data_IF_869222212815
#
_entry.id   IF_869222212815
#
_cell.length_a   1.000
_cell.length_b   1.000
_cell.length_c   1.000
_cell.angle_alpha   90.00
_cell.angle_beta   90.00
_cell.angle_gamma   90.00
#
_symmetry.space_group_name_H-M   'P 1'
#
loop_
_entity.id
_entity.type
_entity.pdbx_description
1 polymer ?
#
# COMPACT_ATOMS: atom_id res chain seq x y z
N UNK A 1 -16.27 34.96 27.85
CA UNK A 1 -15.36 33.20 27.63
C UNK A 1 -15.99 32.92 26.07
N UNK A 2 -15.24 32.72 25.35
CA UNK A 2 -15.00 32.39 23.44
C UNK A 2 -14.83 30.99 23.83
N UNK A 3 -15.89 30.11 23.64
CA UNK A 3 -16.23 29.22 23.26
C UNK A 3 -15.68 28.50 21.77
N UNK A 4 -13.86 28.51 21.43
CA UNK A 4 -13.84 27.80 20.37
C UNK A 4 -14.21 26.97 19.47
N UNK A 5 -14.41 26.63 18.55
CA UNK A 5 -15.13 25.75 17.44
C UNK A 5 -14.11 24.82 17.30
N UNK A 6 -14.84 23.26 17.56
CA UNK A 6 -14.00 22.40 17.19
C UNK A 6 -14.33 21.94 15.52
N UNK A 7 -13.02 21.97 15.01
CA UNK A 7 -12.66 21.95 14.07
C UNK A 7 -13.31 20.66 13.37
N UNK A 8 -14.65 20.05 12.51
CA UNK A 8 -14.30 19.17 11.36
C UNK A 8 -13.45 18.45 11.41
N UNK A 9 -12.94 17.00 11.75
CA UNK A 9 -11.49 16.18 11.26
C UNK A 9 -12.03 16.03 9.68
N UNK A 10 -10.59 16.33 9.25
CA UNK A 10 -10.35 16.47 8.04
C UNK A 10 -10.65 14.77 7.68
N UNK A 11 -11.62 14.01 6.71
CA UNK A 11 -12.01 13.35 6.21
C UNK A 11 -10.77 13.45 5.80
N UNK A 12 -10.56 11.74 5.07
CA UNK A 12 -8.95 12.19 4.32
C UNK A 12 -9.83 11.81 2.94
N UNK A 13 -9.19 12.70 2.19
CA UNK A 13 -9.27 13.07 0.89
C UNK A 13 -9.64 12.18 -0.35
N UNK A 14 -10.46 11.46 -0.08
CA UNK A 14 -10.98 10.46 -1.48
C UNK A 14 -10.69 10.26 -2.40
N UNK A 15 -10.59 11.54 -3.40
CA UNK A 15 -10.42 11.47 -4.77
C UNK A 15 -8.83 11.15 -5.25
N UNK A 16 -7.81 11.26 -4.78
CA UNK A 16 -6.85 11.39 -4.51
C UNK A 16 -6.38 9.42 -4.81
N UNK A 17 -6.94 8.88 -4.21
CA UNK A 17 -6.56 7.65 -4.34
C UNK A 17 -7.08 6.91 -5.46
N UNK A 18 -8.21 7.09 -5.98
CA UNK A 18 -8.65 6.32 -7.62
C UNK A 18 -8.35 6.81 -8.56
N UNK A 19 -7.39 7.74 -8.19
CA UNK A 19 -6.07 8.24 -9.17
C UNK A 19 -4.90 7.26 -9.84
N UNK A 20 -4.58 6.75 -8.40
CA UNK A 20 -3.30 5.63 -8.52
C UNK A 20 -3.51 4.23 -8.88
N UNK A 21 -4.69 3.72 -8.86
CA UNK A 21 -4.94 2.49 -9.21
C UNK A 21 -5.84 2.32 -10.33
N UNK A 22 -6.62 3.80 -10.91
CA UNK A 22 -7.38 3.78 -12.26
C UNK A 22 -7.36 2.75 -13.45
N UNK A 23 -6.11 2.48 -13.56
CA UNK A 23 -5.92 1.33 -14.69
C UNK A 23 -5.15 0.07 -14.41
N UNK A 24 -5.10 -0.16 -12.72
CA UNK A 24 -4.85 -1.68 -12.30
C UNK A 24 -5.82 -2.65 -12.45
N UNK A 25 -5.39 -3.92 -12.61
CA UNK A 25 -6.40 -5.52 -12.94
C UNK A 25 -6.83 -5.43 -11.75
N UNK A 26 -8.32 -6.21 -12.03
CA UNK A 26 -9.23 -6.84 -10.48
C UNK A 26 -7.96 -7.17 -9.64
N UNK A 27 -8.48 -7.00 -8.70
CA UNK A 27 -8.06 -7.51 -6.51
C UNK A 27 -7.85 -9.03 -7.31
N UNK A 28 -9.17 -9.79 -8.21
CA UNK A 28 -9.09 -11.26 -7.82
C UNK A 28 -7.64 -11.61 -8.93
N UNK A 29 -7.70 -10.45 -10.52
CA UNK A 29 -6.41 -11.52 -11.04
C UNK A 29 -5.09 -11.07 -10.45
N UNK A 30 -4.90 -9.94 -9.78
CA UNK A 30 -3.68 -9.61 -8.94
C UNK A 30 -3.61 -10.66 -8.02
N UNK A 31 -4.24 -11.39 -7.39
CA UNK A 31 -4.03 -12.27 -6.30
C UNK A 31 -3.80 -13.76 -7.17
N UNK A 32 -4.41 -13.91 -8.10
CA UNK A 32 -3.82 -15.11 -9.52
C UNK A 32 -2.53 -14.86 -9.72
N UNK A 33 -1.78 -13.72 -10.30
CA UNK A 33 -0.40 -13.40 -10.78
C UNK A 33 0.13 -13.86 -9.53
N UNK A 34 -0.18 -13.46 -8.48
CA UNK A 34 0.88 -13.42 -6.99
C UNK A 34 0.59 -14.95 -6.89
N UNK A 35 -0.06 -15.53 -7.00
CA UNK A 35 -0.30 -16.65 -6.45
C UNK A 35 0.51 -17.68 -7.48
N UNK A 36 0.18 -17.68 -8.74
CA UNK A 36 1.74 -18.17 -9.97
C UNK A 36 2.93 -17.39 -9.64
N UNK A 37 3.29 -16.53 -9.35
CA UNK A 37 4.33 -15.66 -8.97
C UNK A 37 5.61 -16.56 -7.59
N UNK A 38 4.34 -16.53 -6.93
CA UNK A 38 4.84 -17.13 -5.55
C UNK A 38 5.35 -18.72 -5.96
N UNK A 39 4.14 -19.39 -6.61
CA UNK A 39 4.28 -20.98 -6.82
C UNK A 39 5.52 -21.18 -7.60
N UNK A 40 6.18 -20.66 -8.48
CA UNK A 40 6.60 -20.41 -9.37
C UNK A 40 8.58 -20.90 -9.12
N UNK A 41 8.68 -20.06 -8.16
CA UNK A 41 9.70 -20.12 -7.57
C UNK A 41 10.42 -21.26 -6.16
N UNK A 42 11.67 -21.83 -6.90
CA UNK A 42 12.13 -22.76 -5.77
C UNK A 42 12.63 -21.90 -4.03
N UNK A 43 11.74 -22.66 -3.04
CA UNK A 43 12.27 -21.78 -1.77
C UNK A 43 13.79 -21.29 -2.00
N UNK A 44 14.21 -20.26 -1.51
CA UNK A 44 15.43 -19.56 -1.64
C UNK A 44 15.34 -18.44 -2.55
N UNK A 45 14.81 -18.66 -3.62
CA UNK A 45 14.77 -17.05 -4.90
C UNK A 45 13.78 -16.45 -4.41
N UNK A 46 14.80 -14.89 -4.19
CA UNK A 46 13.97 -13.77 -3.87
C UNK A 46 13.12 -12.95 -4.80
N UNK A 47 12.29 -12.69 -4.37
CA UNK A 47 10.92 -11.96 -5.56
C UNK A 47 11.83 -10.84 -6.48
N UNK A 48 10.75 -10.54 -6.97
CA UNK A 48 11.50 -9.58 -8.05
C UNK A 48 10.63 -8.11 -7.41
N UNK A 49 11.32 -6.79 -7.78
CA UNK A 49 10.64 -5.48 -7.65
C UNK A 49 9.43 -5.47 -7.63
N UNK A 50 9.50 -6.27 -8.74
CA UNK A 50 7.00 -6.03 -9.67
C UNK A 50 6.86 -6.72 -8.72
N UNK A 51 7.15 -8.33 -8.35
CA UNK A 51 6.19 -8.72 -7.30
C UNK A 51 5.67 -8.20 -6.24
N UNK A 52 6.83 -7.09 -5.47
CA UNK A 52 6.72 -6.43 -4.31
C UNK A 52 5.88 -5.30 -4.37
N UNK A 53 6.10 -4.62 -5.56
CA UNK A 53 5.22 -3.44 -5.88
C UNK A 53 3.86 -4.01 -6.00
N UNK A 54 3.47 -4.90 -6.14
CA UNK A 54 2.18 -5.52 -7.28
C UNK A 54 1.39 -5.67 -5.84
N UNK A 55 2.19 -6.59 -4.83
CA UNK A 55 1.37 -6.98 -3.54
C UNK A 55 1.29 -5.79 -2.55
N UNK A 56 2.29 -5.13 -2.44
CA UNK A 56 1.26 -3.93 -1.45
C UNK A 56 0.30 -3.05 -2.43
N UNK A 57 0.41 -2.84 -3.52
CA UNK A 57 -0.64 -1.92 -4.32
C UNK A 57 -1.81 -3.08 -4.26
N UNK A 58 -2.31 -4.07 -4.39
CA UNK A 58 -3.51 -5.12 -4.76
C UNK A 58 -3.88 -4.69 -2.78
N UNK A 59 -3.03 -5.11 -1.80
CA UNK A 59 -3.21 -5.21 -0.20
C UNK A 59 -3.56 -3.77 0.11
N UNK A 60 -3.21 -2.54 -0.49
CA UNK A 60 -3.40 -0.85 -0.60
C UNK A 60 -4.90 -0.99 -1.07
N UNK A 61 -4.96 -1.54 -2.15
CA UNK A 61 -6.55 -1.68 -2.97
C UNK A 61 -7.50 -2.06 -1.71
N UNK A 62 -7.17 -2.78 -1.40
CA UNK A 62 -8.01 -3.86 -0.34
C UNK A 62 -8.17 -3.35 1.15
N UNK A 63 -7.52 -2.63 1.65
CA UNK A 63 -7.53 -1.91 2.64
C UNK A 63 -8.24 -0.80 2.45
N UNK A 64 -7.74 0.30 1.26
CA UNK A 64 -9.16 1.67 0.66
C UNK A 64 -10.90 1.13 0.63
N UNK A 65 -10.40 -0.37 -0.14
CA UNK A 65 -11.90 -0.73 0.19
C UNK A 65 -12.65 -1.10 1.42
N UNK A 66 -11.80 -1.94 2.39
CA UNK A 66 -12.28 -2.02 3.95
C UNK A 66 -13.28 -0.53 4.42
N UNK A 67 -12.15 0.22 4.60
CA UNK A 67 -11.99 1.71 5.26
C UNK A 67 -13.17 2.07 4.93
N UNK A 68 -13.66 1.97 3.20
CA UNK A 68 -14.57 2.83 2.65
C UNK A 68 -16.26 1.94 3.13
N UNK A 69 -15.92 0.82 3.58
CA UNK A 69 -17.36 0.24 3.62
C UNK A 69 -17.43 -0.20 4.95
N UNK A 70 -16.69 -0.61 5.81
CA UNK A 70 -17.12 -1.06 7.11
C UNK A 70 -16.44 0.02 8.05
N UNK A 71 -16.35 -0.21 9.48
CA UNK A 71 -16.14 0.57 10.47
C UNK A 71 -14.74 0.54 10.77
N UNK A 72 -14.18 1.68 11.52
CA UNK A 72 -12.36 1.68 11.39
C UNK A 72 -11.86 0.33 12.27
N UNK A 73 -12.68 -0.24 13.51
CA UNK A 73 -12.64 -1.39 13.94
C UNK A 73 -12.48 -3.03 13.26
N UNK A 74 -13.50 -2.85 11.86
CA UNK A 74 -12.90 -3.84 10.82
C UNK A 74 -12.20 -3.78 10.31
N UNK A 75 -11.89 -2.60 9.64
CA UNK A 75 -10.79 -2.37 8.51
C UNK A 75 -9.40 -2.27 9.42
N UNK A 76 -9.33 -2.43 10.20
CA UNK A 76 -7.82 -2.21 11.18
C UNK A 76 -6.88 -3.37 10.26
N UNK A 77 -7.46 -4.59 10.51
CA UNK A 77 -6.96 -5.61 9.80
C UNK A 77 -6.37 -5.32 8.63
N UNK A 78 -6.90 -4.94 7.92
CA UNK A 78 -6.48 -4.41 6.19
C UNK A 78 -5.60 -3.79 6.20
N UNK A 79 -5.97 -2.44 6.96
CA UNK A 79 -5.17 -1.53 6.90
C UNK A 79 -3.53 -1.34 7.52
N UNK A 80 -3.73 -2.13 8.32
CA UNK A 80 -2.03 -2.82 8.94
C UNK A 80 -1.31 -4.20 8.33
N UNK A 81 -2.21 -4.57 6.98
CA UNK A 81 -1.66 -5.70 6.59
C UNK A 81 -1.01 -5.18 5.43
N UNK A 82 -1.74 -4.00 4.94
CA UNK A 82 -1.49 -3.11 4.15
C UNK A 82 -0.39 -2.23 4.14
N UNK A 83 -0.13 -2.09 5.69
CA UNK A 83 1.40 -1.23 6.08
C UNK A 83 2.68 -2.31 6.32
N UNK A 84 2.81 -3.11 6.20
CA UNK A 84 3.69 -3.95 6.61
C UNK A 84 3.59 -4.36 5.01
N UNK A 85 2.84 -4.75 3.93
CA UNK A 85 3.26 -4.74 3.00
C UNK A 85 3.58 -3.76 1.65
N UNK A 86 3.55 -2.14 2.35
CA UNK A 86 4.84 -1.62 2.22
C UNK A 86 5.83 -1.16 2.76
N UNK A 87 5.90 -1.49 3.79
CA UNK A 87 6.76 -1.94 4.42
C UNK A 87 8.11 -2.97 3.26
N UNK A 88 7.60 -3.96 3.30
CA UNK A 88 8.24 -5.00 2.73
C UNK A 88 8.82 -5.07 0.83
N UNK A 89 7.36 -3.72 0.48
CA UNK A 89 8.45 -3.41 -1.00
C UNK A 89 9.87 -1.92 -0.47
N UNK A 90 9.91 -1.55 0.61
CA UNK A 90 10.57 -0.15 0.94
C UNK A 90 11.95 -1.28 1.14
N UNK A 91 11.37 -2.25 2.08
CA UNK A 91 13.01 -2.73 2.26
C UNK A 91 13.64 -3.54 1.46
N UNK A 92 13.03 -3.99 0.60
CA UNK A 92 13.56 -4.64 -0.25
C UNK A 92 14.27 -3.54 -1.37
N UNK A 93 13.42 -2.19 -1.34
CA UNK A 93 13.98 -1.22 -2.82
C UNK A 93 15.75 -0.32 -1.57
N UNK A 94 15.04 -0.46 -0.48
CA UNK A 94 16.57 -0.11 0.31
C UNK A 94 17.43 -0.95 0.14
N UNK A 95 17.27 -2.25 0.15
CA UNK A 95 18.37 -3.32 0.01
C UNK A 95 18.91 -3.33 -1.72
N UNK A 96 18.45 -3.08 -2.34
CA UNK A 96 18.83 -3.54 -3.91
C UNK A 96 18.95 -2.49 -4.69
N UNK A 97 18.43 -1.17 -4.64
CA UNK A 97 18.46 0.12 -5.13
C UNK A 97 19.43 1.46 -4.33
N UNK A 98 19.63 0.67 -3.43
CA UNK A 98 20.49 2.22 -2.54
C UNK A 98 19.77 2.82 -2.15
N UNK A 99 18.56 2.69 -1.40
CA UNK A 99 17.51 3.80 -1.31
C UNK A 99 18.18 4.18 0.24
N UNK A 100 18.68 5.06 0.16
CA UNK A 100 19.36 5.56 1.36
C UNK A 100 18.16 5.45 2.41
N UNK A 101 18.69 4.78 3.76
CA UNK A 101 17.41 4.95 5.00
C UNK A 101 17.10 6.29 5.46
N UNK A 102 17.49 6.98 4.70
CA UNK A 102 16.64 8.42 4.53
C UNK A 102 14.55 8.20 4.22
N UNK A 103 15.15 7.16 3.15
CA UNK A 103 13.41 6.97 2.61
C UNK A 103 12.85 5.98 3.40
N UNK A 104 13.24 5.75 4.53
CA UNK A 104 13.18 4.81 5.65
C UNK A 104 12.64 5.95 6.69
N UNK A 105 12.95 7.25 6.37
CA UNK A 105 12.17 8.37 7.53
C UNK A 105 10.55 8.20 7.09
N UNK A 106 9.48 7.40 6.30
CA UNK A 106 8.45 6.81 6.58
C UNK A 106 8.01 7.22 8.26
N UNK A 107 7.12 7.84 8.91
CA UNK A 107 7.04 7.79 10.31
C UNK A 107 5.47 7.38 10.61
N UNK A 108 4.96 6.96 9.50
CA UNK A 108 3.48 6.49 10.19
C UNK A 108 2.73 4.97 8.67
N UNK A 109 2.37 4.43 8.73
CA UNK A 109 1.44 3.99 7.76
C UNK A 109 1.04 4.31 6.89
N UNK A 110 0.76 5.40 6.77
CA UNK A 110 -0.21 6.39 5.88
C UNK A 110 1.19 6.58 4.29
N UNK A 111 2.20 7.23 5.57
CA UNK A 111 3.66 7.69 4.80
C UNK A 111 3.79 6.43 3.69
N UNK A 112 4.03 5.11 4.25
CA UNK A 112 4.58 3.58 3.65
C UNK A 112 3.21 3.50 2.49
N UNK A 113 1.99 3.37 2.22
CA UNK A 113 0.81 3.58 1.43
C UNK A 113 0.95 4.62 0.31
N UNK A 114 1.50 5.90 0.60
CA UNK A 114 1.41 6.84 -0.05
C UNK A 114 3.10 6.62 -1.12
N UNK A 115 3.79 5.85 -0.41
CA UNK A 115 5.22 5.33 -1.70
C UNK A 115 4.80 4.66 -2.64
N UNK A 116 3.92 3.60 -1.34
CA UNK A 116 3.27 2.30 -2.73
C UNK A 116 3.16 3.17 -3.79
N UNK A 117 1.75 3.81 -3.52
CA UNK A 117 0.92 4.71 -5.07
C UNK A 117 1.71 5.32 -5.39
N UNK A 118 2.76 6.08 -5.28
CA UNK A 118 3.66 7.03 -5.81
C UNK A 118 4.49 5.93 -6.87
N UNK A 119 5.18 4.96 -6.61
CA UNK A 119 5.98 3.56 -7.36
C UNK A 119 5.07 3.40 -8.14
N UNK A 120 3.55 2.56 -8.02
CA UNK A 120 2.88 2.15 -9.09
C UNK A 120 2.36 2.69 -9.82
N UNK A 121 1.89 4.07 -9.58
CA UNK A 121 2.10 5.06 -10.67
C UNK A 121 3.22 5.36 -11.51
N UNK A 122 4.05 5.00 -11.17
CA UNK A 122 5.40 5.27 -12.02
C UNK A 122 5.84 3.56 -13.05
N UNK A 123 5.55 2.98 -12.43
CA UNK A 123 5.69 1.78 -12.98
C UNK A 123 4.37 1.64 -14.02
N UNK A 124 3.14 1.88 -14.08
CA UNK A 124 1.95 1.90 -14.99
C UNK A 124 1.33 3.01 -15.58
#
# INVERSE_FOLDING_TARGET
MTNEASSPGTAPNLPDLDLAYAGAPSVSEEIGWLGEHASGRRFGQEQDREFWLRKAAVLDRIALKEAATYAPEVAAEAMETADQAALQLIEYDVAHTGLSLKGAELVTGSDHREYVRQEYRAWS
#
